data_IF_184652676214
#
_entry.id   IF_184652676214
#
_cell.length_a   1.000
_cell.length_b   1.000
_cell.length_c   1.000
_cell.angle_alpha   90.00
_cell.angle_beta   90.00
_cell.angle_gamma   90.00
#
_symmetry.space_group_name_H-M   'P 1'
#
loop_
_entity.id
_entity.type
_entity.pdbx_description
1 polymer ?
#
# COMPACT_ATOMS: atom_id res chain seq x y z
N UNK A 1 46.28 -16.23 13.32
CA UNK A 1 44.95 -15.56 12.46
C UNK A 1 44.08 -15.71 13.53
N UNK A 2 43.37 -14.93 14.87
CA UNK A 2 42.37 -14.60 15.61
C UNK A 2 41.71 -14.10 15.68
N UNK A 3 40.97 -14.77 14.52
CA UNK A 3 39.23 -13.61 14.83
C UNK A 3 38.72 -13.55 16.17
N UNK A 4 38.72 -12.26 16.59
CA UNK A 4 37.57 -12.70 17.74
C UNK A 4 36.31 -12.81 17.42
N UNK A 5 35.42 -13.62 18.49
CA UNK A 5 34.03 -13.96 18.16
C UNK A 5 33.33 -12.73 18.40
N UNK A 6 33.83 -11.47 18.60
CA UNK A 6 32.88 -10.01 18.34
C UNK A 6 32.96 -10.02 17.35
N UNK A 7 34.34 -9.89 16.16
CA UNK A 7 34.30 -9.65 15.37
C UNK A 7 33.01 -10.28 14.27
N UNK A 8 32.79 -11.57 14.08
CA UNK A 8 32.47 -12.48 13.29
C UNK A 8 30.70 -11.88 13.37
N UNK A 9 30.41 -11.81 14.76
CA UNK A 9 28.68 -11.07 15.09
C UNK A 9 28.77 -9.59 14.16
N UNK A 10 29.73 -8.94 14.77
CA UNK A 10 29.86 -7.45 13.98
C UNK A 10 29.78 -7.40 12.34
N UNK A 11 30.76 -8.28 11.70
CA UNK A 11 30.26 -8.34 10.38
C UNK A 11 28.81 -9.48 9.50
N UNK A 12 28.73 -10.19 10.47
CA UNK A 12 27.24 -11.22 10.08
C UNK A 12 26.17 -9.78 10.05
N UNK A 13 26.00 -9.03 11.23
CA UNK A 13 24.96 -8.34 11.57
C UNK A 13 24.53 -6.54 10.96
N UNK A 14 26.66 -5.86 11.05
CA UNK A 14 26.51 -4.90 10.55
C UNK A 14 26.68 -4.34 9.65
N UNK A 15 27.71 -5.26 8.76
CA UNK A 15 28.00 -4.65 7.04
C UNK A 15 26.43 -5.00 6.41
N UNK A 16 25.37 -5.65 6.73
CA UNK A 16 24.18 -5.90 5.65
C UNK A 16 23.26 -4.81 5.67
N UNK A 17 23.53 -4.24 7.22
CA UNK A 17 22.99 -3.06 7.37
C UNK A 17 23.33 -1.46 7.46
N UNK A 18 24.52 -1.77 6.76
CA UNK A 18 25.33 -0.56 5.92
C UNK A 18 24.74 -0.08 4.84
N UNK A 19 24.00 -1.12 3.70
CA UNK A 19 23.77 -1.22 2.58
C UNK A 19 22.80 -0.20 2.79
N UNK A 20 22.73 1.15 1.75
CA UNK A 20 22.20 1.92 1.25
C UNK A 20 20.55 0.81 0.92
N UNK A 21 20.57 -0.12 0.21
CA UNK A 21 19.21 -0.23 -0.02
C UNK A 21 18.48 -0.87 1.70
N UNK A 22 19.46 -1.27 2.51
CA UNK A 22 18.52 -1.98 3.90
C UNK A 22 18.16 -0.81 4.44
N UNK A 23 18.69 0.28 4.77
CA UNK A 23 18.89 1.28 5.40
C UNK A 23 17.58 1.99 4.69
N UNK A 24 17.26 2.67 3.16
CA UNK A 24 15.93 2.88 2.61
C UNK A 24 14.46 1.83 2.92
N UNK A 25 15.25 0.35 2.61
CA UNK A 25 14.37 -0.33 3.13
C UNK A 25 13.29 -0.42 4.38
N UNK A 26 14.27 -0.48 5.58
CA UNK A 26 14.10 -0.24 7.21
C UNK A 26 12.99 1.08 7.45
N UNK A 27 13.75 2.03 6.75
CA UNK A 27 12.69 3.18 6.42
C UNK A 27 11.56 3.27 5.96
N UNK A 28 11.11 2.43 5.02
CA UNK A 28 9.95 2.10 4.34
C UNK A 28 9.11 1.43 5.04
N UNK A 29 9.39 0.35 5.84
CA UNK A 29 8.93 -0.22 6.34
C UNK A 29 8.00 -0.13 7.73
N UNK A 30 9.21 1.17 8.29
CA UNK A 30 8.61 1.67 9.50
C UNK A 30 7.35 2.81 9.29
N UNK A 31 7.71 3.45 7.73
CA UNK A 31 6.83 4.02 7.48
C UNK A 31 5.37 3.68 7.01
N UNK A 32 5.35 2.26 6.14
CA UNK A 32 4.43 1.53 5.92
C UNK A 32 3.52 0.70 7.26
N UNK A 33 4.43 0.31 8.41
CA UNK A 33 3.93 -0.35 9.28
C UNK A 33 3.28 0.56 10.14
N UNK A 34 3.07 1.90 10.43
CA UNK A 34 2.18 2.89 11.23
C UNK A 34 1.03 3.28 10.34
N UNK A 35 1.13 3.60 9.06
CA UNK A 35 0.50 3.84 8.14
C UNK A 35 -0.33 2.61 7.88
N UNK A 36 -0.24 1.18 8.29
CA UNK A 36 -0.86 0.16 7.99
C UNK A 36 -1.86 -0.12 9.48
N UNK A 37 -0.99 0.06 10.48
CA UNK A 37 -1.70 -0.10 11.64
C UNK A 37 -2.85 0.88 11.90
N UNK A 38 -2.91 2.01 11.69
CA UNK A 38 -4.22 3.14 11.36
C UNK A 38 -4.86 2.28 10.83
N UNK A 39 -4.06 2.62 9.52
CA UNK A 39 -5.57 1.39 8.37
C UNK A 39 -6.29 0.51 9.26
N UNK A 40 -5.41 -0.47 9.28
CA UNK A 40 -6.35 -1.71 9.90
C UNK A 40 -7.26 -1.62 10.83
N UNK A 41 -6.73 -0.62 12.23
CA UNK A 41 -7.76 -0.40 13.14
C UNK A 41 -9.05 0.47 12.65
N UNK A 42 -8.85 1.50 11.66
CA UNK A 42 -10.07 2.18 11.12
C UNK A 42 -10.67 1.24 10.36
N UNK A 43 -10.37 0.02 9.46
CA UNK A 43 -11.17 -0.83 8.89
C UNK A 43 -11.73 -1.84 9.72
N UNK A 44 -11.35 -2.26 10.80
CA UNK A 44 -11.57 -2.96 11.97
C UNK A 44 -13.24 -2.93 12.07
N UNK A 45 -12.93 -1.04 12.97
CA UNK A 45 -14.03 -0.59 13.33
C UNK A 45 -14.96 -0.21 12.63
N UNK A 46 -14.78 -0.18 11.45
CA UNK A 46 -15.83 0.00 10.33
C UNK A 46 -16.16 -0.69 9.35
N UNK A 47 -15.73 -2.53 9.94
CA UNK A 47 -16.31 -3.51 9.17
C UNK A 47 -16.19 -3.52 8.08
N UNK A 48 -15.29 -3.02 7.47
CA UNK A 48 -14.66 -3.06 6.07
C UNK A 48 -13.83 -3.80 5.37
N UNK A 49 -14.60 -5.23 5.46
CA UNK A 49 -13.03 -6.51 5.57
C UNK A 49 -12.70 -6.70 3.94
N UNK A 50 -13.73 -6.12 3.09
CA UNK A 50 -13.29 -5.92 1.46
C UNK A 50 -12.45 -4.79 1.26
N UNK A 51 -12.20 -3.86 1.64
CA UNK A 51 -11.28 -2.68 1.38
C UNK A 51 -10.09 -2.92 0.95
N UNK A 52 -9.54 -3.49 1.35
CA UNK A 52 -7.69 -3.99 0.56
C UNK A 52 -7.58 -4.67 -0.91
N UNK A 53 -8.81 -5.46 -0.78
CA UNK A 53 -8.60 -6.41 -1.92
C UNK A 53 -9.28 -5.91 -2.90
N UNK A 54 -10.49 -4.57 -2.92
CA UNK A 54 -10.92 -3.75 -3.26
C UNK A 54 -9.93 -2.53 -4.13
N UNK A 55 -8.84 -2.36 -2.85
CA UNK A 55 -8.00 -0.88 -3.37
C UNK A 55 -6.98 -1.41 -4.29
N UNK A 56 -6.38 -2.48 -4.00
CA UNK A 56 -5.11 -3.49 -4.79
C UNK A 56 -5.71 -3.27 -6.25
N UNK A 57 -7.32 -3.88 -6.55
CA UNK A 57 -7.52 -4.32 -7.77
C UNK A 57 -8.06 -3.10 -8.38
N UNK A 58 -8.53 -1.84 -7.91
CA UNK A 58 -8.90 -0.36 -8.63
C UNK A 58 -7.15 0.29 -9.00
N UNK A 59 -6.59 -0.22 -8.05
CA UNK A 59 -5.56 1.22 -8.35
C UNK A 59 -4.53 0.58 -8.90
N UNK A 60 -3.98 -0.68 -9.28
CA UNK A 60 -3.87 -1.73 -10.51
C UNK A 60 -3.75 -0.86 -11.63
N UNK A 61 -5.09 -0.95 -11.98
CA UNK A 61 -5.35 -0.28 -13.70
C UNK A 61 -5.26 0.95 -13.86
N UNK A 62 -5.42 1.96 -12.96
CA UNK A 62 -4.50 3.05 -12.75
C UNK A 62 -3.15 3.25 -12.79
N UNK A 63 -2.50 2.35 -12.22
CA UNK A 63 -1.35 2.32 -12.59
C UNK A 63 -0.77 1.76 -14.26
N UNK A 64 -1.52 0.96 -14.58
CA UNK A 64 -1.26 0.45 -16.19
C UNK A 64 -1.56 1.07 -16.94
N UNK A 65 -2.84 1.98 -16.73
CA UNK A 65 -2.58 3.13 -17.62
C UNK A 65 -1.65 3.94 -17.92
N UNK A 66 -0.87 4.57 -16.24
CA UNK A 66 0.01 5.40 -16.06
C UNK A 66 1.25 5.26 -17.19
N UNK A 67 1.84 4.04 -16.62
CA UNK A 67 2.95 2.85 -16.83
C UNK A 67 2.73 3.33 -19.18
N UNK A 68 1.80 3.16 -19.40
CA UNK A 68 1.73 3.11 -20.81
C UNK A 68 1.86 4.41 -21.13
N UNK A 69 1.31 5.54 -20.73
CA UNK A 69 1.35 6.94 -21.20
C UNK A 69 2.70 7.24 -20.63
N UNK A 70 3.50 7.08 -19.17
CA UNK A 70 4.33 7.49 -19.38
C UNK A 70 6.09 7.06 -19.02
N UNK A 71 5.96 5.24 -19.72
CA UNK A 71 6.98 4.16 -19.38
C UNK A 71 6.66 4.10 -17.77
N UNK A 72 8.54 3.99 -17.39
CA UNK A 72 9.28 3.62 -16.55
C UNK A 72 9.07 4.68 -15.56
N UNK A 73 8.54 5.35 -15.56
CA UNK A 73 9.04 6.67 -14.82
C UNK A 73 8.32 7.05 -13.39
N UNK A 74 8.77 7.31 -12.36
CA UNK A 74 8.42 6.93 -10.82
C UNK A 74 7.09 7.94 -10.58
N UNK A 75 7.39 8.98 -10.97
CA UNK A 75 6.21 10.33 -10.94
C UNK A 75 4.68 10.02 -10.99
N UNK A 76 4.77 9.50 -12.39
CA UNK A 76 3.61 9.54 -13.06
C UNK A 76 2.55 8.01 -12.81
N UNK A 77 3.55 7.08 -12.31
CA UNK A 77 3.30 5.96 -11.71
C UNK A 77 2.35 6.16 -10.56
N UNK A 78 2.42 6.91 -9.34
CA UNK A 78 2.60 7.41 -8.16
C UNK A 78 1.03 7.80 -8.41
N UNK A 79 0.74 9.23 -8.94
CA UNK A 79 -0.05 9.77 -9.69
C UNK A 79 -1.51 9.01 -10.73
N UNK A 80 -1.01 8.27 -11.19
CA UNK A 80 -1.63 7.11 -11.69
C UNK A 80 -2.61 6.10 -10.70
N UNK A 81 -1.97 5.51 -10.08
CA UNK A 81 -2.53 4.59 -8.61
C UNK A 81 -3.34 5.48 -7.72
N UNK A 82 -2.91 7.05 -7.26
CA UNK A 82 -3.40 8.16 -6.46
C UNK A 82 -5.03 8.35 -7.23
N UNK A 83 -5.27 8.36 -8.63
CA UNK A 83 -6.07 9.25 -9.04
C UNK A 83 -7.13 8.19 -9.13
N UNK A 84 -6.35 7.03 -9.51
CA UNK A 84 -7.65 5.85 -9.37
C UNK A 84 -8.20 4.56 -8.09
N UNK A 85 -7.34 5.43 -7.30
CA UNK A 85 -7.34 5.24 -5.75
C UNK A 85 -8.66 6.17 -5.02
N UNK A 86 -8.39 7.44 -5.46
CA UNK A 86 -9.07 8.72 -5.24
C UNK A 86 -10.88 8.50 -5.49
N UNK A 87 -11.28 8.07 -6.89
CA UNK A 87 -12.25 7.88 -7.66
C UNK A 87 -12.80 7.07 -6.86
N UNK A 88 -11.87 5.19 -6.62
CA UNK A 88 -13.12 4.47 -6.11
C UNK A 88 -13.25 5.08 -4.93
N UNK A 89 -12.45 5.80 -3.86
CA UNK A 89 -12.92 6.20 -2.79
C UNK A 89 -13.85 7.42 -2.58
N UNK A 90 -14.19 7.99 -3.67
CA UNK A 90 -15.39 8.25 -4.08
C UNK A 90 -16.39 8.21 -4.74
N UNK A 91 -16.53 7.03 -5.55
CA UNK A 91 -17.29 5.80 -5.81
C UNK A 91 -18.00 5.02 -4.66
N UNK A 92 -17.21 4.65 -3.47
CA UNK A 92 -17.40 4.01 -2.69
C UNK A 92 -18.26 5.60 -1.48
N UNK A 93 -17.80 6.29 -1.38
CA UNK A 93 -18.68 7.37 -0.60
C UNK A 93 -19.54 8.18 -1.13
N UNK A 94 -20.26 7.92 -2.81
CA UNK A 94 -21.29 8.51 -3.06
C UNK A 94 -22.29 7.51 -3.03
N UNK A 95 -21.87 6.21 -2.97
CA UNK A 95 -23.07 4.69 -2.75
C UNK A 95 -23.47 4.88 -1.44
N UNK A 96 -22.09 5.00 -0.50
CA UNK A 96 -23.02 5.02 0.89
C UNK A 96 -23.54 6.34 1.63
N UNK A 97 -23.29 7.40 0.80
CA UNK A 97 -23.74 8.72 1.13
C UNK A 97 -25.31 8.76 1.32
N UNK A 98 -26.22 7.91 1.02
CA UNK A 98 -27.57 7.90 0.95
C UNK A 98 -28.26 6.52 2.22
N UNK A 99 -27.17 6.53 2.60
CA UNK A 99 -27.71 5.12 4.36
C UNK A 99 -28.17 3.93 3.72
N UNK A 100 -28.09 3.73 2.41
CA UNK A 100 -29.33 2.37 2.38
C UNK A 100 -28.70 1.19 2.35
N UNK A 101 -27.45 1.26 1.97
CA UNK A 101 -26.41 0.60 1.95
C UNK A 101 -25.13 0.63 2.58
N UNK A 102 -24.63 -0.30 3.08
CA UNK A 102 -23.53 -0.43 3.92
C UNK A 102 -22.26 -0.28 3.37
N UNK A 103 -20.88 0.71 3.74
CA UNK A 103 -19.71 0.07 3.74
C UNK A 103 -19.53 -0.53 2.36
N UNK A 104 -19.31 -1.94 3.39
CA UNK A 104 -18.65 -3.29 2.80
C UNK A 104 -19.67 -3.80 1.70
N UNK A 105 -20.96 -3.40 1.61
CA UNK A 105 -21.91 -3.48 0.28
C UNK A 105 -21.34 -2.94 -0.99
N UNK A 106 -21.59 -1.64 -0.47
CA UNK A 106 -20.73 -0.67 -1.69
C UNK A 106 -19.20 -0.72 -2.19
N UNK A 107 -18.51 -1.37 -1.42
CA UNK A 107 -16.94 -2.00 -1.47
C UNK A 107 -17.54 -3.43 -2.99
N UNK A 108 -17.80 -4.34 -2.33
CA UNK A 108 -18.20 -5.07 -2.94
C UNK A 108 -18.76 -5.47 -4.51
N UNK A 109 -19.78 -3.53 -4.46
CA UNK A 109 -20.10 -3.74 -5.36
C UNK A 109 -19.23 -2.89 -6.70
N UNK A 110 -18.36 -2.16 -6.11
CA UNK A 110 -17.15 -1.44 -7.17
C UNK A 110 -16.47 -2.82 -7.40
N UNK A 111 -15.92 -3.66 -6.58
CA UNK A 111 -15.20 -4.84 -6.69
C UNK A 111 -15.42 -5.95 -7.91
N UNK A 112 -16.83 -6.21 -7.79
CA UNK A 112 -17.84 -6.95 -8.83
C UNK A 112 -17.72 -6.48 -10.22
N UNK A 113 -18.37 -4.66 -10.52
CA UNK A 113 -17.90 -3.77 -11.14
C UNK A 113 -16.94 -3.72 -12.40
N UNK A 114 -15.39 -4.40 -11.74
CA UNK A 114 -14.33 -4.40 -12.24
C UNK A 114 -13.68 -5.61 -13.04
#
# INVERSE_FOLDING_TARGET
>A
MRVRPMDIIQELFLDPLRLQLMQRAMMAVIIIGIVSGVMGAYVVTRGMAFLGDALAHTILPGVAVAFIRSGSSRGPLLVGGLIAGVLSALAIGLLTRGRRITEDTAIGIIFAGM
#
